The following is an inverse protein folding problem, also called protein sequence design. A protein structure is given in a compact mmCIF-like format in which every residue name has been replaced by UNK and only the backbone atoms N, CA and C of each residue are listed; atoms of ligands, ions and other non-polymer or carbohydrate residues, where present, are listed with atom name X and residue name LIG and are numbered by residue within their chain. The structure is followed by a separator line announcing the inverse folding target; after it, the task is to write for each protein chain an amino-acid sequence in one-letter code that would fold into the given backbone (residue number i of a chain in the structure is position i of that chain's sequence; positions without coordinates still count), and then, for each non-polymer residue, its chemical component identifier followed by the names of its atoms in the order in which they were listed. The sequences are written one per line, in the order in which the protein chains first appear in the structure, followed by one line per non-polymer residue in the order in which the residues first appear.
data_IF_276627826493
#
_entry.id   IF_276627826493
#
_cell.length_a   1.000
_cell.length_b   1.000
_cell.length_c   1.000
_cell.angle_alpha   90.00
_cell.angle_beta   90.00
_cell.angle_gamma   90.00
#
_symmetry.space_group_name_H-M   'P 1'
#
loop_
_entity.id
_entity.type
_entity.pdbx_description
1 polymer ?
#
# COMPACT_ATOMS: atom_id res chain seq x y z
N UNK A 1 10.10 11.40 -14.46
CA UNK A 1 9.65 10.25 -14.33
C UNK A 1 9.54 10.01 -13.35
N UNK A 2 8.84 9.08 -12.21
CA UNK A 2 8.60 8.95 -10.80
C UNK A 2 10.13 9.28 -9.93
N UNK A 3 10.91 8.39 -10.55
CA UNK A 3 12.17 8.33 -9.70
C UNK A 3 12.69 10.00 -9.24
N UNK A 4 12.24 11.16 -9.97
CA UNK A 4 13.11 12.12 -10.07
C UNK A 4 11.96 13.25 -8.89
N UNK A 5 11.34 12.69 -8.49
CA UNK A 5 9.75 13.02 -7.81
C UNK A 5 9.98 12.07 -6.24
N UNK A 6 10.88 11.20 -6.05
CA UNK A 6 10.62 10.35 -4.92
C UNK A 6 11.62 10.06 -4.12
N UNK A 7 11.16 9.74 -2.97
CA UNK A 7 12.54 9.55 -2.01
C UNK A 7 12.21 7.85 -1.96
N UNK A 8 13.35 6.70 -2.58
CA UNK A 8 13.20 5.28 -2.44
C UNK A 8 13.71 4.58 -1.25
N UNK A 9 13.39 3.57 -0.02
CA UNK A 9 13.55 3.17 0.77
C UNK A 9 13.91 1.97 0.38
N UNK A 10 15.14 1.48 0.64
CA UNK A 10 15.67 -0.01 0.57
C UNK A 10 15.49 -0.93 1.68
N UNK A 11 15.04 -2.09 1.55
CA UNK A 11 15.17 -2.90 3.08
C UNK A 11 15.45 -4.05 3.20
N UNK A 12 16.52 -4.30 3.40
CA UNK A 12 16.73 -5.58 3.21
C UNK A 12 15.67 -7.06 3.90
N UNK A 13 15.68 -7.59 2.80
CA UNK A 13 15.22 -8.96 2.59
C UNK A 13 15.32 -10.26 1.63
N UNK A 14 15.57 -11.32 1.96
CA UNK A 14 15.88 -12.07 1.13
C UNK A 14 15.19 -12.08 -0.24
N UNK A 15 13.63 -11.32 -0.37
CA UNK A 15 12.43 -11.41 -1.26
C UNK A 15 11.68 -12.92 -1.38
N UNK A 16 10.67 -12.63 -1.85
CA UNK A 16 10.18 -14.01 -2.35
C UNK A 16 10.95 -15.49 -3.20
N UNK A 17 12.08 -14.89 -3.96
CA UNK A 17 13.00 -15.52 -4.67
C UNK A 17 13.54 -16.16 -3.80
N UNK A 18 14.22 -16.20 -2.04
CA UNK A 18 15.76 -16.34 -2.01
C UNK A 18 15.36 -16.71 -0.30
N UNK A 19 13.69 -17.10 -0.19
CA UNK A 19 13.39 -17.47 1.23
C UNK A 19 12.73 -15.80 2.02
N UNK A 20 11.58 -15.33 1.51
CA UNK A 20 11.28 -14.27 2.00
C UNK A 20 10.56 -14.49 3.15
N UNK A 21 10.74 -13.83 4.19
CA UNK A 21 10.66 -13.86 5.41
C UNK A 21 9.80 -12.04 6.25
N UNK A 22 9.13 -12.47 7.39
CA UNK A 22 9.29 -11.33 8.55
C UNK A 22 9.88 -10.24 8.52
N UNK A 23 10.02 -9.36 8.52
CA UNK A 23 10.64 -7.85 8.91
C UNK A 23 10.90 -8.43 10.66
N UNK A 24 12.33 -8.37 11.28
CA UNK A 24 12.29 -8.07 12.49
C UNK A 24 12.26 -6.94 12.54
N UNK A 25 11.61 -6.99 14.15
CA UNK A 25 11.21 -5.50 14.96
C UNK A 25 12.01 -4.65 14.84
N UNK A 26 12.77 -4.68 15.51
CA UNK A 26 14.48 -4.13 15.09
C UNK A 26 14.70 -3.20 14.18
N UNK A 27 14.14 -3.99 12.57
CA UNK A 27 14.54 -3.57 11.56
C UNK A 27 13.16 -2.29 11.11
N UNK A 28 12.08 -2.80 11.48
CA UNK A 28 10.79 -2.02 11.21
C UNK A 28 10.97 -0.69 12.28
N UNK A 29 11.41 -0.85 13.65
CA UNK A 29 11.57 -0.12 14.29
C UNK A 29 12.47 1.42 13.69
N UNK A 30 13.93 0.79 12.64
CA UNK A 30 14.48 1.44 11.95
C UNK A 30 13.58 2.01 10.84
N UNK A 31 13.24 1.46 10.22
CA UNK A 31 11.92 2.18 9.28
C UNK A 31 11.33 3.08 9.36
N UNK A 32 10.52 2.69 10.44
CA UNK A 32 9.63 4.03 11.34
C UNK A 32 10.99 4.89 11.74
N UNK A 33 11.56 4.91 11.87
CA UNK A 33 12.07 6.05 12.57
C UNK A 33 13.03 6.74 11.57
N UNK A 34 13.59 6.30 10.27
CA UNK A 34 13.87 7.12 8.82
C UNK A 34 12.40 7.48 8.70
N UNK A 35 11.11 7.09 8.38
CA UNK A 35 10.51 7.18 7.40
C UNK A 35 9.83 8.74 8.10
N UNK A 36 9.56 8.71 9.18
CA UNK A 36 9.40 10.03 10.91
C UNK A 36 10.08 11.08 10.14
N UNK A 37 11.43 10.73 10.01
CA UNK A 37 12.60 12.02 9.83
C UNK A 37 12.31 12.23 8.44
N UNK A 38 12.09 11.55 7.60
CA UNK A 38 12.11 12.29 6.23
C UNK A 38 10.64 12.86 5.82
N UNK A 39 9.31 12.42 6.71
CA UNK A 39 8.55 13.23 6.62
C UNK A 39 8.08 14.45 7.30
N UNK A 40 9.41 14.51 8.48
CA UNK A 40 9.53 16.01 9.38
C UNK A 40 9.99 17.06 8.24
N UNK A 41 10.67 16.89 7.51
CA UNK A 41 11.74 17.20 6.38
C UNK A 41 11.42 17.44 5.08
N UNK A 42 10.08 16.75 4.51
CA UNK A 42 9.24 16.71 3.21
C UNK A 42 7.67 16.96 3.46
N UNK A 43 7.00 17.37 2.63
CA UNK A 43 5.69 17.67 3.13
C UNK A 43 5.01 16.55 2.23
N UNK A 44 5.12 15.31 2.67
CA UNK A 44 4.37 14.06 1.98
C UNK A 44 3.72 13.55 2.51
N UNK A 45 2.41 13.33 1.66
CA UNK A 45 1.10 12.92 2.60
C UNK A 45 0.82 11.69 2.64
N UNK A 46 0.55 10.95 4.19
CA UNK A 46 0.67 9.59 4.64
C UNK A 46 -0.03 9.06 2.77
N UNK A 47 -1.05 8.91 2.05
CA UNK A 47 -1.17 8.54 1.05
C UNK A 47 -0.06 7.78 -0.11
N UNK A 48 0.54 9.16 -0.19
CA UNK A 48 1.89 9.12 -1.03
C UNK A 48 3.48 7.87 -0.41
N UNK A 49 3.21 7.42 0.64
CA UNK A 49 4.02 6.17 1.12
C UNK A 49 3.42 5.34 1.17
N UNK A 50 3.89 4.36 -0.44
CA UNK A 50 3.17 3.57 -0.87
C UNK A 50 4.64 2.58 -1.14
N UNK A 51 4.36 1.28 -1.65
CA UNK A 51 5.28 -0.01 -1.92
C UNK A 51 5.60 0.16 -3.28
N UNK A 52 7.03 -0.41 -3.20
CA UNK A 52 7.22 -0.35 -4.94
C UNK A 52 6.23 -0.96 -6.20
N UNK A 53 5.50 -2.58 -4.91
CA UNK A 53 4.55 -3.23 -5.49
C UNK A 53 3.30 -2.67 -5.87
N UNK A 54 2.84 -1.64 -5.35
CA UNK A 54 2.00 -0.29 -5.34
C UNK A 54 1.92 0.61 -7.08
N UNK A 55 3.54 0.68 -7.35
CA UNK A 55 3.86 1.69 -8.49
C UNK A 55 4.22 0.99 -9.34
N UNK A 56 4.70 -0.39 -9.43
CA UNK A 56 4.92 -1.30 -10.56
C UNK A 56 4.41 -2.80 -10.24
N UNK A 57 3.23 -3.14 -10.24
CA UNK A 57 2.51 -4.14 -9.89
C UNK A 57 2.76 -5.14 -10.70
N UNK A 58 3.10 -5.19 -12.10
CA UNK A 58 3.25 -5.90 -13.28
C UNK A 58 4.94 -6.63 -13.13
N UNK A 59 5.42 -5.96 -12.63
CA UNK A 59 6.94 -5.82 -12.41
C UNK A 59 7.73 -6.35 -11.01
N UNK A 60 7.21 -5.91 -9.79
CA UNK A 60 7.51 -5.90 -8.58
C UNK A 60 6.40 -6.39 -7.57
N UNK A 61 7.26 -7.04 -6.22
CA UNK A 61 6.26 -7.56 -5.21
C UNK A 61 7.24 -6.87 -3.60
N UNK A 62 8.17 -6.10 -3.96
CA UNK A 62 8.50 -6.11 -2.14
C UNK A 62 7.97 -4.33 -2.59
N UNK A 63 8.03 -4.21 -1.09
CA UNK A 63 8.58 -4.86 0.13
C UNK A 63 7.11 -6.54 0.47
N UNK A 64 6.41 -6.49 0.41
CA UNK A 64 5.49 -8.22 0.08
C UNK A 64 4.25 -7.71 1.02
N UNK A 65 3.81 -8.83 1.11
CA UNK A 65 2.80 -8.99 2.30
C UNK A 65 3.92 -9.04 3.58
N UNK A 66 4.17 -9.20 4.15
CA UNK A 66 4.57 -9.50 5.38
C UNK A 66 5.10 -8.25 6.33
N UNK A 67 5.34 -7.47 5.54
CA UNK A 67 5.87 -6.40 5.47
C UNK A 67 4.55 -5.11 6.69
N UNK A 68 5.02 -4.54 7.72
CA UNK A 68 4.21 -3.97 8.69
C UNK A 68 3.78 -2.77 8.75
N UNK A 69 2.56 -2.74 7.27
CA UNK A 69 1.73 -1.49 6.37
C UNK A 69 1.12 -0.77 7.92
N UNK A 70 0.41 -2.11 8.38
CA UNK A 70 -0.60 -1.56 9.56
C UNK A 70 0.14 -1.02 10.90
N UNK A 71 1.71 -1.23 11.47
CA UNK A 71 2.47 -0.56 12.69
C UNK A 71 2.64 0.50 11.90
N UNK A 72 2.85 0.80 10.66
CA UNK A 72 3.82 2.04 10.25
C UNK A 72 2.70 3.60 10.04
N UNK A 73 1.03 2.90 9.68
CA UNK A 73 0.11 3.86 9.60
C UNK A 73 -0.38 4.26 10.74
N UNK A 74 0.00 3.40 12.33
CA UNK A 74 -0.51 3.81 13.43
C UNK A 74 0.37 5.03 13.69
N UNK A 75 1.92 5.25 13.32
CA UNK A 75 2.71 5.62 13.57
C UNK A 75 2.21 7.13 12.45
N UNK A 76 1.56 7.30 11.49
CA UNK A 76 1.16 8.29 10.53
C UNK A 76 1.82 7.89 9.40
N UNK A 77 2.63 7.05 9.17
CA UNK A 77 3.70 6.32 7.76
C UNK A 77 2.76 5.75 7.45
N UNK A 78 1.73 6.39 6.18
CA UNK A 78 1.05 4.97 4.87
C UNK A 78 -0.20 5.63 5.37
N UNK A 79 -1.19 4.81 4.57
CA UNK A 79 -2.51 4.61 5.11
C UNK A 79 -3.13 3.36 5.31
N UNK A 80 -3.64 2.61 6.46
CA UNK A 80 -4.04 1.72 6.55
C UNK A 80 -5.35 1.98 7.59
N UNK A 81 -6.37 0.56 7.36
CA UNK A 81 -7.55 0.04 7.60
C UNK A 81 -8.06 -1.53 7.65
N UNK A 82 -8.31 -1.40 9.05
CA UNK A 82 -9.61 -2.64 8.95
C UNK A 82 -10.57 -2.53 9.05
N UNK A 83 -11.14 -1.71 8.39
CA UNK A 83 -12.71 -1.74 7.75
C UNK A 83 -13.02 -2.28 6.62
N UNK A 84 -14.20 -2.61 6.52
CA UNK A 84 -14.72 -2.40 5.29
C UNK A 84 -16.29 -1.63 4.56
N UNK A 85 -16.03 -1.52 3.60
CA UNK A 85 -16.97 -0.33 2.92
C UNK A 85 -17.30 -1.21 1.81
N UNK A 86 -19.11 -0.55 1.35
CA UNK A 86 -19.61 -0.88 -0.11
C UNK A 86 -19.21 -0.26 -1.08
N UNK A 87 -18.58 -1.24 -2.06
CA UNK A 87 -18.05 -0.70 -2.86
C UNK A 87 -18.76 -0.75 -4.41
N UNK A 88 -19.24 0.31 -4.92
CA UNK A 88 -19.82 0.37 -5.86
C UNK A 88 -19.10 0.07 -7.24
N UNK A 89 -17.93 0.43 -7.30
CA UNK A 89 -16.82 -0.49 -8.50
C UNK A 89 -15.43 -0.37 -7.71
N UNK A 90 -15.05 -1.26 -8.04
CA UNK A 90 -14.10 -1.82 -7.57
C UNK A 90 -12.83 -0.99 -8.28
N UNK A 91 -12.93 -0.90 -9.49
CA UNK A 91 -11.92 -0.42 -10.62
C UNK A 91 -11.72 1.42 -10.35
N UNK A 92 -12.98 2.22 -9.82
CA UNK A 92 -13.11 3.11 -9.46
C UNK A 92 -12.39 3.48 -8.44
N UNK A 93 -12.85 2.55 -7.64
CA UNK A 93 -11.89 2.93 -6.24
C UNK A 93 -10.35 2.50 -6.25
N UNK A 94 -9.64 1.66 -6.78
CA UNK A 94 -8.55 1.49 -7.44
C UNK A 94 -8.08 2.57 -8.21
N UNK A 95 -8.09 3.36 -8.38
CA UNK A 95 -7.91 4.16 -9.55
C UNK A 95 -8.00 5.60 -8.82
N UNK A 96 -8.74 5.60 -7.71
CA UNK A 96 -8.89 6.89 -7.13
C UNK A 96 -7.86 6.76 -5.93
N UNK A 97 -7.67 5.69 -5.60
CA UNK A 97 -6.59 5.12 -4.79
C UNK A 97 -5.03 5.80 -5.39
N UNK A 98 -4.73 5.71 -6.60
CA UNK A 98 -3.88 5.72 -7.16
C UNK A 98 -2.94 4.82 -7.73
N UNK A 99 -3.76 3.33 -8.40
CA UNK A 99 -3.07 2.86 -9.12
C UNK A 99 -3.11 2.69 -10.68
N UNK A 100 -2.59 2.14 -10.84
CA UNK A 100 -2.58 2.37 -12.75
C UNK A 100 -3.30 1.21 -13.30
N UNK A 101 -4.78 1.30 -13.35
CA UNK A 101 -5.60 0.45 -14.29
C UNK A 101 -5.52 0.19 -15.10
N UNK A 102 -4.62 0.40 -16.16
CA UNK A 102 -4.36 0.02 -17.41
C UNK A 102 -3.15 -1.35 -17.23
N UNK A 103 -2.61 -1.26 -16.52
CA UNK A 103 -2.02 -2.79 -16.46
C UNK A 103 -3.26 -3.87 -16.39
N UNK A 104 -1.70 -5.08 -16.17
CA UNK A 104 -2.80 -6.29 -16.12
C UNK A 104 -3.34 -6.36 -14.90
N UNK A 105 -5.64 -6.86 -14.29
CA UNK A 105 -6.24 -6.22 -13.67
C UNK A 105 -5.76 -7.49 -12.64
N UNK A 106 -5.10 -8.84 -12.53
CA UNK A 106 -4.71 -9.98 -12.01
C UNK A 106 -3.71 -8.56 -10.84
N UNK A 107 -2.48 -8.55 -11.85
CA UNK A 107 -1.33 -7.80 -11.24
C UNK A 107 -1.77 -6.38 -10.17
N UNK A 108 -2.50 -5.56 -10.81
CA UNK A 108 -3.02 -4.41 -10.03
C UNK A 108 -3.63 -5.08 -8.40
N UNK A 109 -4.55 -6.07 -8.42
CA UNK A 109 -5.63 -6.51 -7.70
C UNK A 109 -4.55 -6.95 -6.29
N UNK A 110 -3.62 -7.80 -7.28
CA UNK A 110 -2.42 -8.58 -6.09
C UNK A 110 -1.72 -7.67 -5.47
N UNK A 111 -1.30 -6.61 -6.55
CA UNK A 111 -0.74 -5.55 -5.33
C UNK A 111 -1.25 -4.82 -4.18
N UNK A 112 -2.55 -4.53 -4.51
CA UNK A 112 -3.53 -3.91 -3.41
C UNK A 112 -3.12 -4.79 -2.47
N UNK A 113 -3.57 -6.31 -2.96
CA UNK A 113 -4.22 -7.22 -1.68
C UNK A 113 -2.58 -7.33 -0.83
N UNK A 114 -1.36 -7.22 -1.60
CA UNK A 114 0.00 -7.48 -0.71
C UNK A 114 0.19 -6.10 0.49
N UNK A 115 -0.30 -4.99 0.08
CA UNK A 115 -0.24 -4.24 0.71
C UNK A 115 -1.65 -3.88 1.94
N UNK A 116 -2.62 -3.97 1.37
CA UNK A 116 -4.33 -4.13 2.21
C UNK A 116 -5.05 -5.04 2.72
N UNK A 117 -4.29 -6.07 2.00
CA UNK A 117 -5.09 -7.75 3.02
C UNK A 117 -4.96 -8.44 2.23
N UNK A 118 -3.15 -8.64 2.76
CA UNK A 118 -1.79 -9.33 2.74
C UNK A 118 -2.41 -11.09 3.08
N UNK A 119 -3.71 -11.27 3.56
CA UNK A 119 -4.03 -12.48 3.95
C UNK A 119 -4.73 -13.68 3.00
N UNK A 120 -5.18 -12.32 2.07
CA UNK A 120 -5.77 -12.88 0.44
C UNK A 120 -4.99 -12.41 -0.49
N UNK A 121 -4.35 -13.16 -1.15
CA UNK A 121 -3.12 -12.89 -3.01
C UNK A 121 -3.46 -13.43 -3.64
N UNK A 122 -5.10 -13.52 -4.24
CA UNK A 122 -5.89 -14.47 -4.98
C UNK A 122 -5.37 -13.91 -6.41
N UNK A 123 -5.28 -12.69 -6.34
CA UNK A 123 -5.40 -11.77 -8.03
C UNK A 123 -6.98 -11.32 -8.45
N UNK A 124 -8.02 -11.56 -7.49
CA UNK A 124 -9.42 -11.75 -7.65
C UNK A 124 -9.57 -10.81 -7.06
N UNK A 125 -10.76 -9.59 -7.63
CA UNK A 125 -11.12 -8.55 -7.11
C UNK A 125 -12.88 -8.82 -6.75
N UNK A 126 -12.17 -10.27 -5.59
CA UNK A 126 -13.57 -10.59 -4.63
C UNK A 126 -14.15 -9.22 -3.55
N UNK A 127 -15.60 -9.90 -3.23
CA UNK A 127 -16.10 -9.24 -2.26
C UNK A 127 -15.31 -8.78 -0.93
N UNK A 128 -14.72 -9.19 -0.68
CA UNK A 128 -13.52 -8.58 0.84
C UNK A 128 -12.71 -8.01 0.37
N UNK A 129 -11.80 -8.04 -1.05
CA UNK A 129 -10.93 -7.22 -1.84
C UNK A 129 -11.95 -6.15 -2.06
N UNK A 130 -12.67 -6.00 -3.08
CA UNK A 130 -13.06 -4.43 -3.07
C UNK A 130 -14.26 -3.62 -1.72
N UNK A 131 -14.16 -4.46 -1.22
CA UNK A 131 -15.26 -3.82 0.36
C UNK A 131 -13.47 -3.13 1.34
N UNK A 132 -12.72 -3.56 0.99
CA UNK A 132 -11.39 -2.83 1.41
C UNK A 132 -10.98 -1.62 0.55
N UNK A 133 -10.89 -2.14 -0.68
CA UNK A 133 -10.04 -1.06 -1.45
C UNK A 133 -11.43 0.50 -1.15
N UNK A 134 -12.50 0.00 -0.93
CA UNK A 134 -13.47 1.06 -0.60
C UNK A 134 -13.61 2.12 0.50
N UNK A 135 -12.74 1.26 1.67
CA UNK A 135 -12.68 1.29 2.43
C UNK A 135 -11.21 2.47 3.06
N UNK A 136 -10.16 1.84 1.92
CA UNK A 136 -9.01 2.62 1.62
C UNK A 136 -9.41 3.96 1.13
N UNK A 137 -10.35 3.99 -0.17
CA UNK A 137 -10.51 5.17 -0.95
C UNK A 137 -10.74 6.15 -0.23
N UNK A 138 -12.25 5.50 1.32
CA UNK A 138 -12.32 6.55 1.76
C UNK A 138 -11.92 7.13 2.50
N UNK A 139 -10.06 7.14 2.98
CA UNK A 139 -9.34 7.45 3.70
C UNK A 139 -8.19 8.39 2.89
N UNK A 140 -8.25 8.41 1.88
CA UNK A 140 -7.28 8.58 0.04
C UNK A 140 -7.90 9.97 -0.03
N UNK A 141 -9.33 9.77 -0.31
CA UNK A 141 -10.19 10.81 -0.73
C UNK A 141 -11.23 10.89 -0.41
N UNK A 142 -11.01 11.50 0.93
CA UNK A 142 -12.54 11.73 2.04
C UNK A 142 -13.61 12.51 1.32
N UNK A 143 -14.57 12.01 1.00
CA UNK A 143 -15.89 12.71 0.26
C UNK A 143 -16.50 13.91 1.58
N UNK A 144 -16.51 15.27 1.22
CA UNK A 144 -16.76 16.35 2.23
C UNK A 144 -18.25 15.98 2.60
N UNK A 145 -18.51 16.19 3.86
CA UNK A 145 -19.36 16.13 4.63
C UNK A 145 -20.66 16.65 3.94
N UNK A 146 -22.05 16.22 3.46
CA UNK A 146 -22.80 17.14 2.85
C UNK A 146 -23.31 18.05 3.27
N UNK A 147 -23.37 19.04 2.93
CA UNK A 147 -24.13 20.61 3.56
C UNK A 147 -24.67 20.88 4.23
#
# INVERSE_FOLDING_TARGET
MLNDASIGIEIVNPGHEWGYRAFPAAQMATVRELCLGILARHAISARNVVAHSDIAPNRKQDPGELFDWRGLAAAGIGVWTDEFRESKDFWDDIAAIGYDVSLPPDAVVRAFQRHFLPQNLSGIADGPTARRAAAIRALVDPVPPPA
#
